data_IF_870489795432
#
_entry.id   IF_870489795432
#
_cell.length_a   1.000
_cell.length_b   1.000
_cell.length_c   1.000
_cell.angle_alpha   90.00
_cell.angle_beta   90.00
_cell.angle_gamma   90.00
#
_symmetry.space_group_name_H-M   'P 1'
#
loop_
_entity.id
_entity.type
_entity.pdbx_description
1 polymer ?
#
# COMPACT_ATOMS: atom_id res chain seq x y z
N UNK A 1 37.84 -29.91 -1.79
CA UNK A 1 38.06 -28.42 -1.18
C UNK A 1 37.36 -27.68 -2.28
N UNK A 2 36.03 -27.74 -2.46
CA UNK A 2 35.16 -26.88 -3.26
C UNK A 2 35.95 -25.08 -2.91
N UNK A 3 35.84 -24.58 -4.12
CA UNK A 3 36.19 -23.33 -3.92
C UNK A 3 34.90 -22.78 -3.88
N UNK A 4 34.93 -21.89 -2.53
CA UNK A 4 33.74 -20.65 -2.71
C UNK A 4 33.20 -19.95 -3.53
N UNK A 5 31.40 -19.92 -3.83
CA UNK A 5 31.11 -18.95 -4.25
C UNK A 5 31.61 -16.99 -4.17
N UNK A 6 31.98 -16.66 -4.90
CA UNK A 6 32.03 -15.17 -5.02
C UNK A 6 31.03 -14.62 -4.69
N UNK A 7 30.58 -14.58 -3.44
CA UNK A 7 29.30 -13.40 -3.22
C UNK A 7 29.34 -12.63 -3.52
N UNK A 8 28.19 -12.53 -4.57
CA UNK A 8 28.14 -11.13 -5.56
C UNK A 8 27.49 -10.06 -4.51
N UNK A 9 27.16 -9.88 -3.68
CA UNK A 9 26.68 -9.30 -2.33
C UNK A 9 27.77 -8.93 -1.40
N UNK A 10 28.54 -7.63 -1.00
CA UNK A 10 29.46 -7.25 -0.50
C UNK A 10 29.21 -6.58 0.88
N UNK A 11 29.22 -7.00 1.95
CA UNK A 11 28.77 -6.30 3.18
C UNK A 11 30.03 -5.24 3.94
N UNK A 12 29.58 -4.00 4.45
CA UNK A 12 30.04 -3.55 5.72
C UNK A 12 29.37 -2.75 6.59
N UNK A 13 29.68 -2.80 7.31
CA UNK A 13 28.86 -1.86 8.85
C UNK A 13 28.03 -0.59 7.97
N UNK A 14 27.11 -0.13 7.64
CA UNK A 14 26.02 0.72 6.88
C UNK A 14 26.17 1.09 5.68
N UNK A 15 26.38 -0.21 4.92
CA UNK A 15 26.52 -0.61 3.48
C UNK A 15 26.48 -1.81 3.07
N UNK A 16 25.85 -1.73 1.71
CA UNK A 16 25.33 -3.27 0.95
C UNK A 16 25.47 -2.67 -0.69
N UNK A 17 26.26 -3.84 -0.76
CA UNK A 17 26.57 -3.40 -2.14
C UNK A 17 26.32 -4.72 -3.36
N UNK A 18 25.22 -4.80 -4.44
CA UNK A 18 24.69 -5.89 -5.11
C UNK A 18 25.10 -5.72 -6.39
N UNK A 19 25.42 -6.83 -7.02
CA UNK A 19 24.91 -6.95 -8.54
C UNK A 19 23.98 -7.19 -8.86
N UNK A 20 23.54 -6.28 -10.46
CA UNK A 20 22.36 -6.93 -11.04
C UNK A 20 22.25 -6.97 -12.30
N UNK A 21 21.46 -7.21 -13.15
CA UNK A 21 21.62 -7.57 -14.80
C UNK A 21 21.01 -6.67 -15.54
N UNK A 22 20.98 -5.53 -16.53
CA UNK A 22 20.20 -4.79 -17.43
C UNK A 22 18.55 -5.93 -18.33
N UNK A 23 18.24 -5.59 -18.06
CA UNK A 23 16.92 -6.43 -18.92
C UNK A 23 16.33 -5.85 -20.59
N UNK A 24 16.99 -5.00 -20.88
CA UNK A 24 17.00 -3.81 -21.84
C UNK A 24 15.25 -2.88 -22.02
N UNK A 25 14.85 -3.16 -20.73
CA UNK A 25 13.61 -1.95 -20.79
C UNK A 25 14.41 -0.53 -21.66
N UNK A 26 13.37 -0.35 -22.61
CA UNK A 26 13.20 0.36 -23.63
C UNK A 26 13.34 1.85 -23.05
N UNK A 27 13.64 3.13 -23.60
CA UNK A 27 13.88 4.46 -22.92
C UNK A 27 12.36 4.72 -22.80
N UNK A 28 11.43 4.10 -23.70
CA UNK A 28 9.91 4.70 -23.45
C UNK A 28 9.06 3.44 -22.54
N UNK A 29 9.48 2.89 -22.30
CA UNK A 29 9.08 1.42 -21.78
C UNK A 29 8.48 2.09 -19.90
N UNK A 30 7.55 1.45 -19.74
CA UNK A 30 6.90 1.96 -18.56
C UNK A 30 7.85 0.87 -17.52
N UNK A 31 8.59 1.41 -16.77
CA UNK A 31 9.18 0.39 -15.34
C UNK A 31 8.39 0.15 -13.86
N UNK A 32 7.83 -0.75 -13.42
CA UNK A 32 7.41 -0.69 -12.19
C UNK A 32 8.69 -1.52 -11.37
N UNK A 33 9.53 -1.54 -11.19
CA UNK A 33 10.52 -2.19 -10.65
C UNK A 33 11.83 -1.78 -10.92
N UNK A 34 12.69 -0.86 -9.91
CA UNK A 34 14.66 -1.10 -10.30
C UNK A 34 15.13 -2.13 -10.29
N UNK A 35 14.29 -3.29 -9.08
CA UNK A 35 15.18 -4.12 -8.98
C UNK A 35 14.40 -5.35 -8.76
N UNK A 36 14.42 -6.63 -9.55
CA UNK A 36 13.40 -7.56 -9.14
C UNK A 36 14.36 -9.15 -9.04
N UNK A 37 13.74 -9.67 -8.31
CA UNK A 37 14.85 -11.14 -8.02
C UNK A 37 14.86 -11.96 -9.35
N UNK A 38 16.42 -12.85 -9.78
CA UNK A 38 16.81 -13.67 -10.73
C UNK A 38 16.23 -14.28 -11.11
N UNK A 39 14.75 -14.99 -10.65
CA UNK A 39 13.71 -16.16 -11.58
C UNK A 39 12.61 -14.82 -11.20
N UNK A 40 12.44 -13.67 -11.44
CA UNK A 40 11.39 -12.42 -11.73
C UNK A 40 10.53 -12.72 -13.12
N UNK A 41 9.02 -13.06 -13.11
CA UNK A 41 8.87 -13.24 -14.93
C UNK A 41 8.23 -11.49 -14.72
N UNK A 42 8.33 -10.57 -14.10
CA UNK A 42 8.37 -9.41 -14.91
C UNK A 42 9.62 -8.27 -15.37
N UNK A 43 10.41 -9.21 -15.73
CA UNK A 43 11.89 -8.54 -16.59
C UNK A 43 11.86 -7.53 -17.36
N UNK A 44 10.24 -7.68 -17.93
CA UNK A 44 9.60 -6.56 -19.21
C UNK A 44 9.50 -5.29 -18.65
N UNK A 45 9.27 -5.19 -17.34
CA UNK A 45 8.78 -3.81 -16.32
C UNK A 45 10.01 -3.49 -15.09
N UNK A 46 10.92 -4.40 -15.28
CA UNK A 46 12.06 -4.21 -14.19
C UNK A 46 13.30 -4.04 -14.94
N UNK A 47 13.88 -2.88 -14.68
CA UNK A 47 14.92 -2.23 -14.96
C UNK A 47 16.33 -3.21 -14.84
N UNK A 48 16.56 -4.19 -13.85
CA UNK A 48 17.50 -4.64 -13.43
C UNK A 48 16.79 -5.97 -12.67
N UNK A 49 17.44 -7.03 -13.30
CA UNK A 49 17.70 -8.39 -12.26
C UNK A 49 18.76 -8.78 -11.22
N UNK A 50 18.34 -8.85 -10.26
CA UNK A 50 19.33 -8.99 -8.94
C UNK A 50 20.26 -10.01 -9.52
N UNK A 51 21.46 -10.36 -8.84
CA UNK A 51 21.98 -11.80 -9.06
C UNK A 51 22.02 -12.61 -7.96
N UNK A 52 21.53 -12.15 -7.13
CA UNK A 52 21.11 -12.62 -5.76
C UNK A 52 19.79 -12.53 -5.33
N UNK A 53 19.39 -13.73 -4.38
CA UNK A 53 18.03 -13.90 -4.14
C UNK A 53 17.50 -12.88 -3.18
N UNK A 54 16.57 -12.60 -3.09
CA UNK A 54 15.78 -11.48 -2.46
C UNK A 54 15.91 -11.68 -1.12
N UNK A 55 15.89 -12.91 -1.20
CA UNK A 55 16.02 -13.62 1.30
C UNK A 55 17.83 -13.16 1.07
N UNK A 56 18.55 -13.17 0.29
CA UNK A 56 20.20 -13.28 0.47
C UNK A 56 20.16 -11.85 0.20
N UNK A 57 19.97 -11.07 -0.08
CA UNK A 57 19.64 -9.46 -0.11
C UNK A 57 19.31 -8.87 1.21
N UNK A 58 18.39 -9.45 1.64
CA UNK A 58 17.36 -9.28 2.94
C UNK A 58 18.43 -9.16 4.45
N UNK A 59 19.15 -10.68 4.16
CA UNK A 59 20.39 -10.93 5.28
C UNK A 59 21.31 -10.20 5.13
N UNK A 60 21.84 -9.85 3.41
CA UNK A 60 22.77 -9.05 3.79
C UNK A 60 22.91 -7.45 4.15
N UNK A 61 21.71 -6.72 4.09
CA UNK A 61 21.26 -5.54 4.49
C UNK A 61 20.60 -5.91 6.39
N UNK A 62 20.33 -6.47 6.94
CA UNK A 62 20.11 -7.18 8.51
C UNK A 62 22.08 -7.36 8.59
N UNK A 63 22.37 -7.83 8.07
CA UNK A 63 23.98 -8.28 8.62
C UNK A 63 24.64 -6.59 8.22
N UNK A 64 24.15 -6.09 7.55
CA UNK A 64 24.83 -4.74 7.90
C UNK A 64 24.54 -3.38 8.68
N UNK A 65 23.78 -4.25 9.79
CA UNK A 65 22.95 -3.61 10.85
C UNK A 65 22.08 -2.43 10.51
N UNK A 66 21.32 -2.78 9.81
CA UNK A 66 20.02 -1.52 9.33
C UNK A 66 18.92 -2.27 9.93
N UNK A 67 18.49 -1.21 10.70
CA UNK A 67 16.98 -1.65 11.37
C UNK A 67 16.14 -2.34 10.56
N UNK A 68 15.26 -3.37 10.66
CA UNK A 68 14.10 -3.31 9.94
C UNK A 68 12.71 -2.21 10.11
N UNK A 69 12.37 -1.66 8.95
CA UNK A 69 11.43 -0.69 8.78
C UNK A 69 9.73 -1.65 9.15
N UNK A 70 9.04 -0.87 8.77
CA UNK A 70 7.55 -0.92 8.54
C UNK A 70 6.90 -0.41 6.78
N UNK A 71 6.41 -1.92 6.29
CA UNK A 71 6.52 -1.79 5.12
C UNK A 71 5.14 -0.98 4.37
N UNK A 72 4.48 -0.47 3.82
CA UNK A 72 2.90 0.00 3.77
C UNK A 72 2.06 -1.49 4.05
N UNK A 73 1.05 -1.01 4.39
CA UNK A 73 0.51 -2.49 4.42
C UNK A 73 -1.21 -1.57 4.56
N UNK A 74 -2.53 -2.23 3.42
CA UNK A 74 -3.33 -2.31 3.51
C UNK A 74 -4.48 -2.80 4.35
N UNK A 75 -4.22 -3.79 5.14
CA UNK A 75 -4.66 -4.50 6.38
C UNK A 75 -4.54 -3.42 7.46
N UNK A 76 -3.60 -2.72 7.92
CA UNK A 76 -3.32 -2.12 9.09
C UNK A 76 -3.33 -0.47 8.42
N UNK A 77 -3.89 -0.01 7.40
CA UNK A 77 -4.25 1.07 7.20
C UNK A 77 -2.75 1.79 7.22
N UNK A 78 -1.73 1.55 6.94
CA UNK A 78 -0.14 1.99 7.07
C UNK A 78 -0.14 2.49 5.18
N UNK A 79 -0.42 3.03 5.02
CA UNK A 79 -0.30 4.13 3.72
C UNK A 79 1.32 4.76 3.27
N UNK A 80 1.80 4.87 4.79
CA UNK A 80 3.25 5.29 4.27
C UNK A 80 4.14 4.69 5.11
N UNK A 81 5.30 4.45 4.34
CA UNK A 81 6.46 3.18 4.62
C UNK A 81 7.22 3.95 6.04
N UNK A 82 7.80 3.18 6.62
CA UNK A 82 8.62 3.74 7.76
C UNK A 82 9.48 2.91 7.60
N UNK A 83 10.84 3.41 8.07
CA UNK A 83 12.70 2.96 7.46
C UNK A 83 13.48 3.50 7.35
N UNK A 84 14.93 3.26 6.94
CA UNK A 84 15.79 3.85 7.30
C UNK A 84 16.38 4.36 5.95
N UNK A 85 16.13 5.80 5.62
CA UNK A 85 16.30 6.18 4.59
C UNK A 85 17.93 5.61 4.00
N UNK A 86 17.92 5.54 2.44
CA UNK A 86 19.07 4.88 1.90
C UNK A 86 19.45 5.92 0.66
N UNK A 87 20.82 5.87 0.76
CA UNK A 87 21.60 6.39 -0.32
C UNK A 87 22.19 5.33 -1.45
N UNK A 88 22.05 5.81 -2.68
CA UNK A 88 22.29 4.99 -3.77
C UNK A 88 23.09 5.37 -4.62
N UNK A 89 24.07 4.35 -5.24
CA UNK A 89 25.41 4.54 -5.93
C UNK A 89 25.32 3.56 -7.10
N UNK A 90 25.35 3.74 -8.31
CA UNK A 90 24.63 5.30 -8.98
C UNK A 90 23.40 5.83 -8.34
N UNK A 91 23.32 7.14 -8.62
CA UNK A 91 22.01 7.67 -8.30
C UNK A 91 20.67 7.26 -8.71
N UNK A 92 19.75 7.03 -8.27
CA UNK A 92 18.28 6.43 -8.81
C UNK A 92 18.08 7.14 -9.96
N UNK A 93 18.17 8.61 -9.87
CA UNK A 93 17.47 9.99 -10.79
C UNK A 93 18.32 10.14 -11.87
N UNK A 94 19.32 9.48 -11.68
CA UNK A 94 20.51 8.84 -13.20
C UNK A 94 19.70 7.41 -14.20
N UNK A 95 18.96 6.79 -13.80
CA UNK A 95 18.76 5.78 -13.88
C UNK A 95 17.25 5.78 -14.63
N UNK A 96 16.26 6.28 -13.63
CA UNK A 96 15.09 6.75 -14.00
C UNK A 96 14.62 7.84 -13.85
N UNK A 97 13.41 7.81 -14.48
CA UNK A 97 12.39 10.00 -14.87
C UNK A 97 11.28 8.92 -14.44
N UNK A 98 11.16 10.42 -13.63
CA UNK A 98 9.16 10.49 -13.49
C UNK A 98 9.25 11.57 -14.22
N UNK A 99 7.90 10.83 -15.10
CA UNK A 99 7.22 11.54 -16.41
C UNK A 99 5.86 12.63 -15.73
N UNK A 100 5.88 12.54 -14.29
CA UNK A 100 4.53 13.33 -13.67
C UNK A 100 4.80 14.22 -12.75
N UNK A 101 6.33 13.83 -11.88
CA UNK A 101 6.73 14.95 -10.80
C UNK A 101 8.14 15.12 -10.65
N UNK A 102 8.47 16.10 -10.54
CA UNK A 102 10.40 16.60 -10.86
C UNK A 102 10.90 15.99 -9.62
N UNK A 103 10.19 16.27 -8.54
CA UNK A 103 10.64 15.96 -7.00
C UNK A 103 11.17 14.23 -7.34
N UNK A 104 12.30 14.41 -6.69
CA UNK A 104 13.51 13.39 -6.16
C UNK A 104 12.84 12.63 -4.93
N UNK A 105 11.81 11.58 -5.16
CA UNK A 105 11.73 10.66 -3.66
C UNK A 105 12.85 9.98 -2.89
N UNK A 106 13.11 9.94 -1.20
CA UNK A 106 13.90 9.49 -1.20
C UNK A 106 13.46 7.87 -1.26
N UNK A 107 14.94 6.89 -1.07
CA UNK A 107 14.86 5.47 -1.20
C UNK A 107 14.72 5.20 0.59
N UNK A 108 14.00 4.20 1.06
CA UNK A 108 13.67 3.89 2.51
C UNK A 108 13.89 2.21 2.23
N UNK A 109 14.65 1.92 3.34
CA UNK A 109 14.13 0.36 3.29
C UNK A 109 13.48 0.30 4.83
N UNK A 110 12.27 -0.65 4.37
CA UNK A 110 11.36 -1.30 4.87
C UNK A 110 11.81 -2.47 5.11
N UNK A 111 12.46 -3.58 4.59
CA UNK A 111 12.41 -4.85 4.41
C UNK A 111 11.41 -5.83 4.01
N UNK A 112 10.70 -4.93 3.78
CA UNK A 112 9.29 -5.54 3.06
C UNK A 112 8.62 -6.47 4.00
N UNK A 113 7.36 -6.31 3.70
CA UNK A 113 6.40 -7.92 4.75
C UNK A 113 7.00 -9.16 4.82
N UNK A 114 7.09 -9.67 5.88
CA UNK A 114 7.84 -10.81 6.43
C UNK A 114 6.61 -11.94 6.58
N UNK A 115 7.01 -13.41 6.47
CA UNK A 115 6.66 -14.26 6.98
C UNK A 115 6.47 -14.57 8.24
N UNK A 116 5.89 -15.25 8.83
CA UNK A 116 6.28 -15.84 9.97
C UNK A 116 7.17 -16.06 10.67
N UNK A 117 8.16 -16.91 9.50
CA UNK A 117 10.00 -17.08 10.19
C UNK A 117 10.65 -16.31 10.00
N UNK A 118 10.33 -14.62 9.47
CA UNK A 118 10.87 -13.20 9.10
C UNK A 118 11.52 -13.45 8.27
N UNK A 119 11.30 -14.48 7.04
CA UNK A 119 12.28 -13.84 5.71
C UNK A 119 11.07 -13.43 5.22
N UNK A 120 11.55 -13.00 3.73
CA UNK A 120 10.84 -11.22 3.51
C UNK A 120 9.63 -12.03 2.20
N UNK A 121 8.58 -11.74 2.51
CA UNK A 121 7.11 -12.67 1.42
C UNK A 121 8.00 -12.23 0.11
N UNK A 122 8.77 -11.29 -0.39
CA UNK A 122 8.89 -10.95 -1.59
C UNK A 122 10.14 -12.30 -2.01
N UNK A 123 10.88 -13.31 -0.99
CA UNK A 123 11.49 -14.03 -1.72
C UNK A 123 10.90 -15.32 -2.47
N UNK A 124 9.19 -15.77 -2.01
CA UNK A 124 8.51 -16.55 -2.75
C UNK A 124 7.68 -16.08 -3.38
N UNK A 125 7.46 -14.97 -2.97
CA UNK A 125 6.22 -14.15 -4.47
C UNK A 125 6.65 -13.64 -5.40
N UNK A 126 5.83 -13.47 -6.78
CA UNK A 126 6.09 -12.89 -7.45
C UNK A 126 5.76 -11.47 -7.54
N UNK A 127 6.43 -10.44 -8.40
CA UNK A 127 6.91 -10.68 -8.96
C UNK A 127 8.38 -10.66 -8.53
N UNK A 128 8.82 -10.90 -6.63
CA UNK A 128 10.00 -11.14 -6.29
C UNK A 128 10.76 -9.43 -5.88
N UNK A 129 10.44 -8.76 -5.95
CA UNK A 129 10.23 -7.64 -5.65
C UNK A 129 11.44 -6.60 -4.44
N UNK A 130 12.44 -6.51 -5.42
CA UNK A 130 13.49 -5.74 -4.30
C UNK A 130 14.04 -4.15 -3.94
N UNK A 131 13.38 -3.38 -5.38
CA UNK A 131 12.79 -1.90 -5.06
C UNK A 131 11.90 -1.89 -6.38
N UNK A 132 10.20 -1.93 -5.61
CA UNK A 132 9.24 -1.23 -6.77
C UNK A 132 9.18 0.01 -6.77
N UNK A 133 8.72 0.90 -7.88
CA UNK A 133 8.97 2.21 -7.75
C UNK A 133 7.41 2.47 -7.72
N UNK A 134 6.40 2.06 -6.94
CA UNK A 134 5.48 1.85 -5.74
C UNK A 134 5.41 1.67 -4.53
N UNK A 135 4.58 1.91 -3.64
CA UNK A 135 4.50 1.48 -2.24
C UNK A 135 3.69 -0.37 -2.50
N UNK A 136 4.31 -1.31 -3.01
CA UNK A 136 3.79 -2.32 -3.13
C UNK A 136 4.44 -3.12 -1.61
N UNK A 137 3.80 -3.76 -0.47
CA UNK A 137 4.17 -4.18 0.71
C UNK A 137 5.36 -5.01 0.70
N UNK A 138 5.52 -6.10 -0.40
CA UNK A 138 6.65 -7.03 0.03
C UNK A 138 7.68 -6.87 -0.47
N UNK A 139 8.16 -5.27 -1.09
CA UNK A 139 9.36 -4.55 -1.59
C UNK A 139 9.81 -4.18 -0.49
N UNK A 140 11.39 -4.98 -0.43
CA UNK A 140 12.23 -4.80 0.61
C UNK A 140 12.88 -2.90 0.79
N UNK A 141 12.91 -2.50 -0.64
CA UNK A 141 13.17 -0.84 -0.28
C UNK A 141 11.40 -0.26 -1.25
N UNK A 142 10.64 1.07 -0.80
CA UNK A 142 9.96 1.94 -0.91
C UNK A 142 10.80 3.15 -1.09
N UNK A 143 9.98 4.29 -1.93
CA UNK A 143 9.75 5.67 -1.60
C UNK A 143 9.43 5.66 -0.38
N UNK A 144 9.91 6.94 0.48
CA UNK A 144 8.97 8.03 1.32
C UNK A 144 8.47 8.59 0.83
N UNK A 145 7.18 8.12 0.52
CA UNK A 145 6.08 8.63 0.04
C UNK A 145 4.57 7.45 -0.02
N UNK A 146 3.48 8.19 -0.67
CA UNK A 146 2.32 7.20 -0.50
C UNK A 146 1.85 7.00 -2.02
N UNK A 147 2.41 6.20 -2.30
CA UNK A 147 2.44 5.97 -4.53
C UNK A 147 1.81 4.62 -3.92
N UNK A 148 0.33 4.60 -4.32
CA UNK A 148 -0.28 3.24 -4.74
C UNK A 148 -0.03 3.31 -6.58
N UNK A 149 -0.37 1.73 -6.84
CA UNK A 149 0.35 1.55 -7.76
C UNK A 149 -0.89 2.16 -9.00
N UNK A 150 -2.00 2.83 -8.66
CA UNK A 150 -2.56 3.24 -9.66
C UNK A 150 -2.12 4.75 -10.08
N UNK A 151 -1.32 5.36 -9.15
CA UNK A 151 -0.94 6.80 -9.14
C UNK A 151 0.45 6.34 -9.78
N UNK A 152 0.66 5.09 -9.82
CA UNK A 152 2.39 5.33 -10.31
C UNK A 152 2.75 4.37 -11.66
N UNK A 153 1.02 4.04 -12.16
CA UNK A 153 1.11 3.14 -13.75
C UNK A 153 1.79 4.33 -15.17
N UNK A 154 2.45 4.01 -15.54
CA UNK A 154 3.70 4.98 -16.59
C UNK A 154 3.70 5.89 -16.19
N UNK A 155 4.02 6.29 -15.49
CA UNK A 155 4.90 7.44 -14.23
C UNK A 155 6.44 7.14 -15.04
N UNK A 156 7.24 6.23 -14.47
CA UNK A 156 8.55 5.64 -14.42
C UNK A 156 8.93 5.31 -15.74
N UNK A 157 9.85 5.92 -16.61
CA UNK A 157 10.55 5.72 -17.64
C UNK A 157 11.93 5.39 -17.44
N UNK A 158 13.02 4.30 -17.93
CA UNK A 158 14.35 4.69 -17.85
C UNK A 158 15.08 5.37 -18.31
N UNK A 159 16.35 6.22 -17.65
CA UNK A 159 16.44 7.85 -17.96
C UNK A 159 17.66 7.45 -19.08
N UNK A 160 17.83 6.23 -19.36
CA UNK A 160 19.24 5.90 -19.93
C UNK A 160 19.09 4.39 -20.50
N UNK A 161 19.68 4.24 -21.67
CA UNK A 161 19.43 2.62 -22.56
C UNK A 161 20.56 1.95 -22.20
N UNK A 162 20.51 0.83 -21.50
CA UNK A 162 21.57 0.08 -21.09
C UNK A 162 21.19 -1.68 -21.77
N UNK A 163 22.72 -1.87 -22.15
CA UNK A 163 22.13 -3.39 -23.35
C UNK A 163 21.73 -4.11 -21.93
N UNK A 164 20.75 -5.38 -22.58
CA UNK A 164 20.10 -6.63 -21.99
C UNK A 164 21.91 -7.51 -21.40
N UNK A 165 21.55 -8.06 -20.47
CA UNK A 165 22.92 -8.54 -19.83
C UNK A 165 23.96 -7.50 -19.67
N UNK A 166 24.02 -6.16 -19.42
CA UNK A 166 24.93 -6.01 -18.94
C UNK A 166 24.86 -5.57 -17.64
N UNK A 167 25.84 -6.16 -16.51
CA UNK A 167 26.19 -6.63 -15.17
C UNK A 167 26.28 -5.32 -15.03
N UNK A 168 25.85 -4.57 -13.55
CA UNK A 168 25.96 -3.25 -13.13
C UNK A 168 26.13 -3.30 -11.77
N UNK A 169 26.74 -2.63 -10.25
CA UNK A 169 26.73 -2.72 -9.42
C UNK A 169 26.25 -1.51 -8.68
N UNK A 170 25.70 -2.12 -7.72
CA UNK A 170 24.52 -0.61 -7.17
C UNK A 170 25.30 -0.65 -5.52
N UNK A 171 25.31 0.12 -4.88
CA UNK A 171 26.05 0.77 -3.65
C UNK A 171 24.81 1.30 -2.69
N UNK A 172 24.66 0.67 -1.92
CA UNK A 172 23.39 1.31 -0.65
C UNK A 172 24.34 1.92 0.53
N UNK A 173 23.87 2.47 1.19
CA UNK A 173 24.41 3.52 2.28
C UNK A 173 23.50 4.21 3.29
N UNK A 174 23.53 4.27 4.43
CA UNK A 174 22.65 4.72 5.43
C UNK A 174 23.29 5.39 6.36
N UNK A 175 23.32 6.51 7.79
CA UNK A 175 23.41 6.95 8.31
C UNK A 175 22.86 7.11 10.28
N UNK A 176 21.28 5.96 9.26
CA UNK A 176 20.48 5.48 10.61
C UNK A 176 19.68 6.55 10.39
N UNK A 177 18.86 7.74 9.77
CA UNK A 177 18.07 8.72 9.87
C UNK A 177 16.49 7.30 9.11
N UNK A 178 15.95 7.88 10.12
CA UNK A 178 14.69 6.80 9.96
C UNK A 178 13.74 8.50 9.63
N UNK A 179 12.91 7.78 8.41
CA UNK A 179 11.63 8.69 8.24
C UNK A 179 10.39 8.42 9.07
N UNK A 180 10.80 7.76 9.88
CA UNK A 180 9.50 7.86 11.02
C UNK A 180 9.83 8.80 12.16
N UNK A 181 11.23 9.28 12.35
CA UNK A 181 11.69 10.39 13.48
C UNK A 181 11.08 11.48 13.16
N UNK A 182 10.31 11.96 12.51
CA UNK A 182 9.66 13.43 12.18
C UNK A 182 8.14 13.24 13.21
N UNK A 183 7.36 12.33 12.42
CA UNK A 183 5.87 12.27 13.29
C UNK A 183 5.16 11.18 12.52
N UNK A 184 5.41 9.76 13.37
CA UNK A 184 4.03 8.83 12.87
C UNK A 184 3.10 8.96 14.08
N UNK A 185 1.94 8.98 13.34
CA UNK A 185 0.75 9.04 14.54
C UNK A 185 -0.01 8.05 13.82
N UNK A 186 -0.75 7.62 14.86
CA UNK A 186 -1.80 6.68 15.19
C UNK A 186 -3.44 7.39 15.68
N UNK A 187 -4.16 8.07 15.27
CA UNK A 187 -5.49 8.43 15.61
C UNK A 187 -6.17 7.64 16.62
N UNK A 188 -6.99 9.00 17.31
CA UNK A 188 -7.30 7.88 18.22
C UNK A 188 -9.46 8.75 18.00
N UNK A 189 -10.14 8.02 17.83
CA UNK A 189 -11.38 8.14 17.77
C UNK A 189 -12.26 7.50 18.73
N UNK A 190 -12.13 8.19 19.95
CA UNK A 190 -12.97 7.25 21.20
C UNK A 190 -14.75 7.12 21.01
N UNK A 191 -14.99 6.37 21.73
CA UNK A 191 -16.19 5.78 21.00
C UNK A 191 -17.51 6.98 21.58
N UNK A 192 -17.24 7.56 22.60
CA UNK A 192 -17.87 8.87 22.74
C UNK A 192 -17.92 10.35 21.98
N UNK A 193 -17.34 10.16 20.80
CA UNK A 193 -16.96 11.30 20.01
C UNK A 193 -18.41 11.33 18.96
N UNK A 194 -18.71 12.27 18.63
CA UNK A 194 -19.71 12.14 17.45
C UNK A 194 -19.38 11.92 16.25
N UNK A 195 -20.05 11.43 15.35
CA UNK A 195 -19.53 11.02 13.57
C UNK A 195 -19.42 12.63 13.54
N UNK A 196 -20.39 13.57 13.32
CA UNK A 196 -20.04 14.48 12.66
C UNK A 196 -18.19 15.30 13.14
N UNK A 197 -18.02 14.99 14.30
CA UNK A 197 -16.73 15.93 15.12
C UNK A 197 -15.85 14.81 14.21
N UNK A 198 -15.94 13.38 13.90
CA UNK A 198 -14.80 12.77 13.51
C UNK A 198 -14.89 13.05 12.37
N UNK A 199 -15.61 13.30 11.67
CA UNK A 199 -15.42 13.86 9.72
C UNK A 199 -14.69 15.31 10.02
N UNK A 200 -14.65 16.35 11.17
CA UNK A 200 -14.00 17.18 10.92
C UNK A 200 -12.60 17.23 11.55
N UNK A 201 -12.30 16.24 12.50
CA UNK A 201 -10.69 15.78 12.92
C UNK A 201 -10.11 14.85 11.90
N UNK A 202 -10.89 13.58 11.07
CA UNK A 202 -10.20 13.14 10.13
C UNK A 202 -9.94 13.99 8.81
N UNK A 203 -10.71 15.34 8.49
CA UNK A 203 -10.34 16.50 7.65
C UNK A 203 -9.14 16.92 8.08
N UNK A 204 -9.01 17.67 9.31
CA UNK A 204 -7.83 17.96 9.61
C UNK A 204 -6.44 17.53 9.71
N UNK A 205 -6.95 15.80 9.79
CA UNK A 205 -5.62 14.36 9.56
C UNK A 205 -5.46 14.72 8.31
N UNK A 206 -6.36 14.66 7.36
CA UNK A 206 -6.40 14.32 5.91
C UNK A 206 -4.77 16.14 5.39
N UNK A 207 -5.38 17.00 5.54
CA UNK A 207 -4.20 18.19 5.80
C UNK A 207 -3.18 18.08 6.49
N UNK A 208 -2.75 17.09 7.49
CA UNK A 208 -1.17 16.84 7.50
C UNK A 208 -0.67 15.71 7.24
N UNK A 209 -1.40 14.60 7.09
CA UNK A 209 -1.20 13.59 6.08
C UNK A 209 -0.70 13.69 4.96
N UNK A 210 1.24 13.77 4.86
CA UNK A 210 2.37 14.03 4.10
C UNK A 210 3.60 13.29 4.32
N UNK A 211 4.58 13.48 3.79
CA UNK A 211 5.85 12.80 4.28
C UNK A 211 6.58 12.47 5.43
N UNK A 212 6.18 14.44 5.85
CA UNK A 212 6.62 14.80 7.02
C UNK A 212 5.74 14.18 8.26
N UNK A 213 4.74 13.91 8.08
CA UNK A 213 3.69 13.79 9.55
C UNK A 213 2.49 12.77 8.78
N UNK A 214 3.19 11.48 9.10
CA UNK A 214 2.46 10.31 8.70
C UNK A 214 1.08 9.47 9.26
N UNK A 215 0.29 9.55 8.84
CA UNK A 215 -0.93 9.45 9.56
C UNK A 215 -1.52 7.59 9.28
N UNK A 216 -0.78 7.14 10.14
CA UNK A 216 -0.93 5.34 10.14
C UNK A 216 -1.87 4.91 10.63
N UNK A 217 -2.93 3.93 11.04
CA UNK A 217 -2.93 2.47 11.51
C UNK A 217 -4.70 3.11 11.69
N UNK A 218 -5.21 2.57 12.65
CA UNK A 218 -6.12 2.61 13.68
C UNK A 218 -5.79 1.81 15.11
N UNK A 219 -6.73 2.57 16.11
CA UNK A 219 -7.18 1.45 17.30
C UNK A 219 -7.78 0.58 17.14
N UNK A 220 -7.64 -0.89 18.16
CA UNK A 220 -8.38 -1.91 17.65
C UNK A 220 -9.86 -1.72 18.10
N UNK A 221 -11.29 -1.85 17.15
CA UNK A 221 -12.06 -1.99 16.88
C UNK A 221 -12.93 -0.32 16.75
N UNK A 222 -11.92 0.68 16.07
CA UNK A 222 -12.03 1.64 15.55
C UNK A 222 -11.74 1.65 14.32
N UNK A 223 -12.33 3.03 13.25
CA UNK A 223 -12.30 3.11 11.53
C UNK A 223 -10.67 3.91 12.01
N UNK A 224 -10.28 3.69 10.53
CA UNK A 224 -8.91 4.73 9.92
C UNK A 224 -9.47 5.77 9.61
N UNK A 225 -8.77 7.10 9.82
CA UNK A 225 -9.14 8.34 10.01
C UNK A 225 -9.91 8.71 7.96
N UNK A 226 -9.50 7.82 6.88
CA UNK A 226 -9.69 8.36 5.90
C UNK A 226 -11.45 7.50 5.56
N UNK A 227 -11.84 6.69 6.64
CA UNK A 227 -13.15 6.34 6.59
C UNK A 227 -13.98 7.46 6.74
N UNK A 228 -13.67 8.52 6.92
CA UNK A 228 -14.96 9.61 7.85
C UNK A 228 -14.45 10.76 6.64
N UNK A 229 -13.98 10.41 5.74
CA UNK A 229 -13.63 10.98 4.38
C UNK A 229 -13.87 10.47 3.22
N UNK A 230 -15.15 9.44 2.69
CA UNK A 230 -15.86 9.18 1.59
C UNK A 230 -16.06 10.11 0.66
N UNK A 231 -15.93 9.72 -0.56
CA UNK A 231 -16.36 10.78 -1.89
C UNK A 231 -17.81 10.73 -1.68
N UNK A 232 -18.33 12.29 -1.70
CA UNK A 232 -19.38 12.66 -1.69
C UNK A 232 -20.82 11.84 -2.88
N UNK A 233 -19.77 11.87 -4.27
CA UNK A 233 -20.53 11.34 -5.56
C UNK A 233 -20.61 10.12 -4.99
N UNK A 234 -20.07 9.10 -4.25
CA UNK A 234 -20.40 7.77 -3.75
C UNK A 234 -21.79 7.01 -2.81
N UNK A 235 -22.45 8.46 -2.64
CA UNK A 235 -23.75 8.39 -2.06
C UNK A 235 -24.85 7.67 -3.27
N UNK A 236 -24.54 8.39 -4.24
CA UNK A 236 -24.90 8.00 -5.74
C UNK A 236 -24.19 6.72 -6.05
N UNK A 237 -25.39 5.78 -5.94
CA UNK A 237 -25.45 4.32 -6.03
C UNK A 237 -24.14 4.04 -7.80
N UNK A 238 -24.93 4.91 -8.38
CA UNK A 238 -24.51 4.66 -10.20
C UNK A 238 -22.91 5.30 -10.12
N UNK A 239 -22.61 6.52 -9.42
CA UNK A 239 -21.77 7.09 -9.60
C UNK A 239 -20.46 5.72 -9.12
N UNK A 240 -20.89 4.49 -8.24
CA UNK A 240 -19.90 3.42 -8.06
C UNK A 240 -19.31 2.65 -8.68
N UNK A 241 -17.79 2.23 -8.67
CA UNK A 241 -17.52 1.37 -9.23
C UNK A 241 -17.77 -0.16 -9.25
N UNK A 242 -18.13 -0.52 -7.68
CA UNK A 242 -18.39 -1.45 -6.92
C UNK A 242 -20.15 -1.18 -5.82
N UNK A 243 -20.67 -2.50 -5.72
CA UNK A 243 -21.82 -2.11 -4.92
C UNK A 243 -21.80 -2.56 -3.30
N UNK A 244 -21.09 -1.76 -2.23
CA UNK A 244 -20.93 -2.28 -1.00
C UNK A 244 -22.53 -2.57 -0.20
N UNK A 245 -22.16 -3.29 0.78
CA UNK A 245 -23.00 -3.09 2.14
C UNK A 245 -23.21 -1.72 2.13
N UNK A 246 -24.59 -1.42 2.54
CA UNK A 246 -25.22 -0.18 2.96
C UNK A 246 -26.05 -0.38 4.53
N UNK A 247 -25.21 -0.06 5.98
CA UNK A 247 -25.80 0.23 6.90
C UNK A 247 -26.30 1.98 6.50
N UNK A 248 -27.47 2.11 7.46
CA UNK A 248 -28.20 3.08 7.78
C UNK A 248 -29.06 3.18 8.86
N UNK A 249 -29.27 4.09 10.05
CA UNK A 249 -29.92 4.02 11.00
C UNK A 249 -31.17 4.43 11.04
N UNK A 250 -32.51 3.84 10.89
CA UNK A 250 -33.50 3.82 11.18
C UNK A 250 -34.52 3.89 12.83
N UNK A 251 -34.84 4.94 12.99
CA UNK A 251 -35.25 5.06 14.61
C UNK A 251 -34.05 4.70 15.41
N UNK A 252 -32.99 4.83 14.97
CA UNK A 252 -31.72 4.67 16.02
C UNK A 252 -31.56 3.33 15.70
N UNK A 253 -32.02 2.21 15.00
CA UNK A 253 -31.41 0.93 14.86
C UNK A 253 -31.13 0.89 13.89
N UNK A 254 -29.59 0.01 13.27
CA UNK A 254 -29.12 0.02 12.24
C UNK A 254 -29.83 -1.18 10.96
N UNK A 255 -30.06 -0.84 10.22
CA UNK A 255 -30.58 -1.62 8.76
C UNK A 255 -29.44 -1.69 7.92
N UNK A 256 -29.49 -2.92 7.25
CA UNK A 256 -28.55 -3.18 6.41
C UNK A 256 -29.41 -3.46 5.00
N UNK A 257 -28.91 -2.91 3.98
CA UNK A 257 -29.08 -3.30 2.58
C UNK A 257 -27.91 -3.14 1.86
N UNK A 258 -28.27 -4.54 1.09
CA UNK A 258 -27.87 -5.17 -0.15
C UNK A 258 -28.18 -4.87 -1.46
N UNK A 259 -27.43 -4.26 -2.25
CA UNK A 259 -27.33 -3.85 -3.75
C UNK A 259 -27.21 -5.08 -4.92
N UNK A 260 -27.55 -5.24 -5.29
CA UNK A 260 -27.33 -6.56 -6.71
C UNK A 260 -27.70 -5.96 -8.23
N UNK A 261 -26.64 -6.12 -8.43
CA UNK A 261 -26.76 -5.72 -10.42
C UNK A 261 -27.52 -6.83 -10.57
N UNK A 262 -28.41 -6.50 -11.84
CA UNK A 262 -29.34 -6.91 -12.81
C UNK A 262 -29.03 -6.22 -14.31
N UNK A 263 -28.15 -7.20 -14.72
CA UNK A 263 -27.36 -7.56 -16.43
C UNK A 263 -28.57 -7.75 -17.20
N UNK A 264 -29.37 -8.75 -16.57
CA UNK A 264 -30.62 -8.47 -17.76
C UNK A 264 -30.97 -8.11 -19.09
N UNK A 265 -30.80 -6.19 -19.27
CA UNK A 265 -31.41 -5.80 -20.43
C UNK A 265 -29.91 -5.78 -21.39
N UNK A 266 -29.85 -6.72 -22.13
CA UNK A 266 -29.30 -6.40 -23.42
C UNK A 266 -28.82 -5.65 -23.81
N UNK A 267 -29.73 -4.30 -23.84
CA UNK A 267 -29.78 -3.26 -24.79
C UNK A 267 -28.87 -2.12 -23.80
N UNK A 268 -28.67 -2.19 -22.53
CA UNK A 268 -28.29 -1.75 -21.77
C UNK A 268 -26.47 -1.85 -21.51
N UNK A 269 -25.72 -0.83 -21.66
CA UNK A 269 -23.91 -1.02 -20.78
C UNK A 269 -24.03 -1.07 -19.40
N UNK A 270 -25.19 -0.75 -18.47
CA UNK A 270 -24.92 -0.24 -17.07
C UNK A 270 -25.99 -1.35 -16.83
N UNK A 271 -25.42 -1.97 -15.33
CA UNK A 271 -26.73 -2.54 -14.79
C UNK A 271 -27.86 -1.93 -14.12
N UNK A 272 -28.99 -2.89 -13.89
CA UNK A 272 -29.94 -2.64 -13.22
C UNK A 272 -29.91 -2.54 -11.61
N UNK A 273 -29.86 -1.14 -10.95
CA UNK A 273 -29.46 -1.75 -9.15
C UNK A 273 -30.76 -1.78 -8.84
N UNK A 274 -31.18 -3.19 -8.06
CA UNK A 274 -31.59 -3.28 -6.96
C UNK A 274 -31.44 -3.67 -5.84
N UNK A 275 -31.72 -2.63 -4.46
CA UNK A 275 -31.65 -2.23 -3.49
C UNK A 275 -32.53 -3.29 -3.02
N UNK A 276 -32.01 -4.28 -1.41
CA UNK A 276 -32.60 -4.99 -0.67
C UNK A 276 -32.40 -4.89 0.71
N UNK A 277 -33.46 -4.58 1.40
CA UNK A 277 -32.70 -4.96 3.17
C UNK A 277 -32.99 -6.15 3.53
N UNK A 278 -32.25 -6.66 4.11
CA UNK A 278 -31.83 -7.66 4.62
C UNK A 278 -31.45 -8.26 5.73
N UNK A 279 -31.22 -9.13 6.82
CA UNK A 279 -31.00 -9.58 8.39
C UNK A 279 -29.41 -9.41 7.94
N UNK A 280 -28.77 -8.97 9.21
CA UNK A 280 -27.17 -9.18 9.14
C UNK A 280 -26.74 -10.95 9.34
N UNK A 281 -27.70 -11.32 9.42
CA UNK A 281 -27.33 -13.22 9.39
C UNK A 281 -27.29 -13.43 8.19
N UNK A 282 -28.21 -12.88 7.16
CA UNK A 282 -28.32 -13.49 5.86
C UNK A 282 -26.84 -13.10 4.91
N UNK A 283 -26.04 -12.24 5.68
CA UNK A 283 -25.14 -12.10 4.75
C UNK A 283 -23.70 -12.16 5.52
N UNK A 284 -23.59 -12.98 6.55
CA UNK A 284 -22.47 -13.54 7.62
C UNK A 284 -21.27 -14.45 6.74
N UNK A 285 -21.84 -15.01 6.16
CA UNK A 285 -20.55 -15.67 4.92
C UNK A 285 -20.84 -14.93 3.55
N UNK A 286 -21.35 -13.57 3.49
CA UNK A 286 -21.25 -12.75 1.77
C UNK A 286 -19.58 -12.28 1.45
N UNK A 287 -19.32 -13.10 0.97
CA UNK A 287 -17.73 -12.27 0.09
C UNK A 287 -17.57 -11.75 -1.06
N UNK A 288 -18.95 -11.55 -1.73
CA UNK A 288 -19.13 -10.50 -2.89
C UNK A 288 -18.53 -8.94 -2.84
N UNK A 289 -18.53 -8.51 -1.33
CA UNK A 289 -17.30 -7.01 -1.29
C UNK A 289 -16.74 -7.45 0.15
N UNK A 290 -15.86 -6.69 0.12
CA UNK A 290 -14.83 -6.50 1.44
C UNK A 290 -15.29 -5.03 1.75
N UNK A 291 -16.20 -3.87 1.53
CA UNK A 291 -16.31 -2.52 1.78
C UNK A 291 -17.72 -2.29 2.11
N UNK A 292 -18.03 -1.90 3.29
CA UNK A 292 -19.07 -1.18 3.91
C UNK A 292 -19.54 0.38 4.07
N UNK A 293 -20.36 0.83 3.16
CA UNK A 293 -20.72 2.64 3.68
C UNK A 293 -21.71 2.81 4.43
N UNK A 294 -21.83 3.09 6.09
CA UNK A 294 -22.47 3.35 6.80
C UNK A 294 -23.20 5.41 6.88
N UNK A 295 -24.30 5.22 6.73
CA UNK A 295 -25.32 6.30 6.97
C UNK A 295 -25.31 6.72 8.42
N UNK A 296 -24.89 7.54 8.74
CA UNK A 296 -25.57 7.77 10.18
C UNK A 296 -25.13 9.39 10.88
N UNK A 297 -26.80 9.56 11.68
CA UNK A 297 -26.95 11.13 12.24
C UNK A 297 -25.37 11.60 12.56
N UNK A 298 -25.66 12.78 11.83
CA UNK A 298 -23.90 13.37 12.43
C UNK A 298 -23.48 13.81 14.03
N UNK A 299 -25.18 13.57 15.10
CA UNK A 299 -25.33 13.55 16.10
C UNK A 299 -24.61 12.15 17.04
N UNK A 300 -24.77 11.29 16.12
CA UNK A 300 -24.67 9.63 16.68
C UNK A 300 -23.13 9.88 17.28
N UNK A 301 -22.75 8.74 18.34
CA UNK A 301 -21.75 8.61 18.82
C UNK A 301 -21.03 6.98 17.63
N UNK A 302 -19.74 7.24 17.88
CA UNK A 302 -18.98 6.68 17.21
C UNK A 302 -18.91 5.12 18.03
N UNK A 303 -19.70 4.93 19.17
CA UNK A 303 -19.66 3.63 20.21
C UNK A 303 -20.75 3.31 19.19
N UNK A 304 -21.94 3.75 18.76
CA UNK A 304 -23.26 3.10 17.94
C UNK A 304 -22.90 2.49 16.54
N UNK A 305 -22.10 3.09 16.07
CA UNK A 305 -20.94 2.78 14.59
C UNK A 305 -20.45 1.74 14.51
N UNK A 306 -19.61 1.75 15.64
CA UNK A 306 -18.53 0.75 15.69
C UNK A 306 -19.27 -0.65 16.47
N UNK A 307 -20.48 -1.01 16.86
CA UNK A 307 -21.29 -2.32 16.91
C UNK A 307 -21.75 -2.62 16.01
N UNK A 308 -22.04 -1.62 14.45
CA UNK A 308 -22.09 -2.37 13.43
C UNK A 308 -21.16 -3.27 12.87
N UNK A 309 -20.04 -3.01 12.92
CA UNK A 309 -18.93 -3.47 12.74
C UNK A 309 -18.54 -5.54 13.06
N UNK A 310 -19.14 -5.55 14.51
CA UNK A 310 -19.66 -6.37 14.92
C UNK A 310 -20.96 -7.61 14.19
N UNK A 311 -21.69 -7.18 13.82
CA UNK A 311 -23.06 -7.42 12.91
C UNK A 311 -22.89 -8.15 11.63
N UNK A 312 -21.58 -7.54 10.91
CA UNK A 312 -21.09 -7.85 9.50
C UNK A 312 -19.60 -8.87 9.15
N UNK A 313 -19.81 -9.25 7.98
CA UNK A 313 -18.73 -10.08 7.88
C UNK A 313 -17.39 -9.57 8.54
N UNK A 314 -16.51 -10.98 8.66
CA UNK A 314 -14.86 -10.24 8.94
C UNK A 314 -13.95 -9.86 8.09
N UNK A 315 -14.40 -10.27 6.42
CA UNK A 315 -14.41 -10.38 5.39
C UNK A 315 -14.23 -8.57 5.11
N UNK A 316 -14.91 -7.69 5.61
CA UNK A 316 -15.09 -6.53 5.17
C UNK A 316 -13.70 -5.98 6.26
N UNK A 317 -12.59 -5.30 5.31
CA UNK A 317 -11.61 -4.42 5.73
C UNK A 317 -11.38 -3.29 5.47
N UNK A 318 -12.82 -2.55 4.32
CA UNK A 318 -12.93 -1.49 3.90
C UNK A 318 -14.36 -0.40 4.68
N UNK A 319 -13.85 0.45 5.59
CA UNK A 319 -15.65 1.07 5.89
C UNK A 319 -15.30 2.68 5.90
N UNK A 320 -16.39 2.89 5.33
CA UNK A 320 -16.88 4.56 4.91
C UNK A 320 -18.25 4.74 5.85
N UNK A 321 -18.01 6.10 5.93
CA UNK A 321 -18.68 6.44 7.25
C UNK A 321 -19.37 8.15 7.11
N UNK A 322 -20.57 8.00 6.38
CA UNK A 322 -21.18 9.24 5.88
C UNK A 322 -21.91 10.28 7.32
N UNK A 323 -21.85 11.12 7.35
CA UNK A 323 -22.62 11.79 8.21
C UNK A 323 -23.90 12.61 7.30
N UNK A 324 -24.95 12.27 8.12
CA UNK A 324 -26.62 12.75 7.63
C UNK A 324 -27.11 13.90 8.65
#
# INVERSE_FOLDING_TARGET
>A
MILSLIASIVVSTNSVTLTAVSTDCGLDAQIEFLFAGPDSDHDYESMFLTEDSVKDIAAAFEKAGIPLGKPTSVKNCRFWPIGTKLKMEPDLWSLVRDMRDERKQPIVWTGGTREKDGSPVAATNMPLAVFALYNLPQSLMQFDDALDQSATYGRFQPAVKIPKGEKRTFKFTWTGETNGGKHEMTPDFPPEMAVGDAIKLAGALSELDSPATKVNGFKEGQFYFRAFLPRESWRDRKERLTQPFEVRFVEGKPALTVIKEDWSDENSTDPKLIATDVTFESVAKDERTDTCFIYAPKAMKLAEVYAVCKLLPKTLVNWYVFGE
#
